data_IF_587842408619
#
_entry.id   IF_587842408619
#
_cell.length_a   1.000
_cell.length_b   1.000
_cell.length_c   1.000
_cell.angle_alpha   90.00
_cell.angle_beta   90.00
_cell.angle_gamma   90.00
#
_symmetry.space_group_name_H-M   'P 1'
#
loop_
_entity.id
_entity.type
_entity.pdbx_description
1 polymer ?
#
# COMPACT_ATOMS: atom_id res chain seq x y z
N UNK A 1 -27.15 24.16 9.49
CA UNK A 1 -27.72 22.62 9.43
C UNK A 1 -26.27 21.64 9.70
N UNK A 2 -26.40 20.67 10.63
CA UNK A 2 -25.11 19.36 10.91
C UNK A 2 -25.33 19.02 9.80
N UNK A 3 -24.97 18.91 8.56
CA UNK A 3 -24.92 18.07 7.90
C UNK A 3 -24.30 15.87 8.23
N UNK A 4 -24.79 15.86 7.97
CA UNK A 4 -24.98 14.06 8.63
C UNK A 4 -24.07 13.17 7.77
N UNK A 5 -22.93 12.42 8.44
CA UNK A 5 -21.72 11.82 8.04
C UNK A 5 -22.44 10.91 7.15
N UNK A 6 -21.58 10.51 5.78
CA UNK A 6 -22.51 9.65 4.94
C UNK A 6 -22.06 8.25 5.35
N UNK A 7 -23.26 7.78 5.84
CA UNK A 7 -23.68 6.73 6.20
C UNK A 7 -22.54 5.59 5.89
N UNK A 8 -21.74 4.88 6.19
CA UNK A 8 -20.92 4.17 6.46
C UNK A 8 -21.78 2.65 5.49
N UNK A 9 -21.16 1.65 4.43
CA UNK A 9 -21.85 0.79 3.90
C UNK A 9 -22.47 -0.18 4.92
N UNK A 10 -23.74 -0.81 4.85
CA UNK A 10 -24.53 -1.55 5.63
C UNK A 10 -23.08 -2.67 5.52
N UNK A 11 -23.42 -3.14 6.86
CA UNK A 11 -22.56 -4.16 7.79
C UNK A 11 -22.94 -5.63 6.63
N UNK A 12 -24.06 -5.81 6.29
CA UNK A 12 -24.56 -6.72 5.19
C UNK A 12 -23.80 -6.39 3.92
N UNK A 13 -23.95 -5.93 2.86
CA UNK A 13 -22.81 -5.36 2.03
C UNK A 13 -21.51 -5.86 2.47
N UNK A 14 -21.08 -5.17 2.98
CA UNK A 14 -19.88 -5.23 3.31
C UNK A 14 -18.92 -6.45 3.55
N UNK A 15 -19.95 -7.50 4.49
CA UNK A 15 -19.64 -8.73 4.76
C UNK A 15 -19.93 -9.88 3.74
N UNK A 16 -21.02 -9.43 2.66
CA UNK A 16 -20.77 -9.58 1.78
C UNK A 16 -19.64 -9.93 0.56
N UNK A 17 -19.44 -8.51 0.33
CA UNK A 17 -17.87 -8.30 -0.60
C UNK A 17 -17.04 -9.18 0.28
N UNK A 18 -16.71 -8.68 1.04
CA UNK A 18 -15.49 -9.53 1.67
C UNK A 18 -15.44 -11.02 1.78
N UNK A 19 -16.46 -11.41 2.05
CA UNK A 19 -16.74 -13.40 1.78
C UNK A 19 -16.31 -13.40 0.30
N UNK A 20 -17.32 -12.70 -0.74
CA UNK A 20 -16.76 -13.45 -1.74
C UNK A 20 -15.41 -12.54 -2.23
N UNK A 21 -14.88 -12.07 -1.86
CA UNK A 21 -13.40 -11.77 -1.96
C UNK A 21 -12.70 -12.38 -1.20
N UNK A 22 -12.81 -13.06 -0.09
CA UNK A 22 -12.12 -14.14 0.11
C UNK A 22 -12.16 -15.50 -0.19
N UNK A 23 -13.67 -16.06 -0.76
CA UNK A 23 -13.56 -17.32 -1.35
C UNK A 23 -13.09 -17.07 -3.05
N UNK A 24 -12.97 -16.01 -3.34
CA UNK A 24 -12.16 -15.60 -4.82
C UNK A 24 -10.73 -15.58 -4.73
N UNK A 25 -10.25 -15.16 -3.87
CA UNK A 25 -8.64 -14.90 -3.26
C UNK A 25 -8.00 -16.58 -2.98
N UNK A 26 -8.84 -17.54 -2.19
CA UNK A 26 -8.63 -18.70 -2.05
C UNK A 26 -9.13 -19.52 -3.00
N UNK A 27 -10.08 -19.28 -4.02
CA UNK A 27 -9.91 -20.28 -5.48
C UNK A 27 -8.96 -20.04 -6.18
N UNK A 28 -8.17 -18.65 -6.39
CA UNK A 28 -7.22 -18.55 -6.96
C UNK A 28 -5.89 -18.69 -6.49
N UNK A 29 -5.50 -19.19 -5.07
CA UNK A 29 -4.75 -19.75 -4.07
C UNK A 29 -3.92 -20.75 -5.55
N UNK A 30 -2.84 -20.73 -5.73
CA UNK A 30 -1.85 -22.31 -6.26
C UNK A 30 -1.95 -23.06 -4.73
N UNK A 31 -2.33 -22.53 -3.61
CA UNK A 31 -1.68 -23.42 -2.44
C UNK A 31 -3.19 -23.78 -1.83
N UNK A 32 -4.04 -23.42 -2.21
CA UNK A 32 -5.66 -23.87 -1.78
C UNK A 32 -5.72 -25.01 -1.36
N UNK A 33 -5.98 -25.27 -0.17
CA UNK A 33 -6.03 -26.47 0.75
C UNK A 33 -6.97 -26.91 0.45
N UNK A 34 -8.19 -26.58 0.10
CA UNK A 34 -9.70 -27.35 -0.23
C UNK A 34 -8.87 -28.39 -1.87
N UNK A 35 -8.34 -27.29 -2.81
CA UNK A 35 -7.97 -28.13 -4.28
C UNK A 35 -6.99 -29.18 -3.55
N UNK A 36 -5.89 -28.70 -3.10
CA UNK A 36 -5.07 -29.89 -2.95
C UNK A 36 -5.06 -30.97 -2.34
N UNK A 37 -6.10 -30.93 -1.11
CA UNK A 37 -6.42 -32.28 -0.53
C UNK A 37 -7.12 -33.45 -1.01
N UNK A 38 -7.91 -32.58 -2.47
CA UNK A 38 -8.35 -33.46 -3.06
C UNK A 38 -7.56 -33.87 -4.61
N UNK A 39 -6.31 -33.49 -4.61
CA UNK A 39 -5.62 -33.93 -5.95
C UNK A 39 -4.51 -34.90 -5.61
N UNK A 40 -4.41 -34.08 -4.04
CA UNK A 40 -3.54 -35.43 -3.09
C UNK A 40 -3.99 -36.98 -3.22
N UNK A 41 -5.47 -36.64 -2.82
CA UNK A 41 -6.13 -38.37 -2.69
C UNK A 41 -5.45 -38.98 -3.63
N UNK A 42 -5.77 -38.45 -5.19
CA UNK A 42 -5.57 -39.01 -5.92
C UNK A 42 -3.79 -39.64 -6.54
N UNK A 43 -2.63 -38.92 -6.14
CA UNK A 43 -1.81 -38.71 -5.95
C UNK A 43 -1.23 -39.85 -4.84
N UNK A 44 -1.82 -39.97 -3.71
CA UNK A 44 -1.43 -41.08 -2.21
C UNK A 44 -1.89 -42.05 -3.12
N UNK A 45 -3.01 -42.33 -3.21
CA UNK A 45 -3.50 -44.02 -3.58
C UNK A 45 -2.58 -44.32 -4.89
N UNK A 46 -2.47 -43.72 -5.66
CA UNK A 46 -1.20 -43.94 -6.81
C UNK A 46 -0.01 -44.41 -6.24
N UNK A 47 0.65 -43.85 -5.15
CA UNK A 47 1.60 -44.07 -4.58
C UNK A 47 1.54 -45.37 -3.71
N UNK A 48 0.84 -45.44 -3.06
CA UNK A 48 0.20 -46.61 -2.23
C UNK A 48 -0.32 -48.30 -3.42
N UNK A 49 -0.17 -47.56 -4.57
CA UNK A 49 -0.29 -49.02 -5.29
C UNK A 49 0.92 -49.14 -5.64
N UNK A 50 1.95 -48.11 -5.39
CA UNK A 50 3.56 -48.23 -6.30
C UNK A 50 3.60 -47.82 -7.00
N UNK A 51 3.53 -47.15 -7.88
CA UNK A 51 3.63 -46.37 -9.07
C UNK A 51 4.52 -45.06 -8.62
N UNK A 52 5.70 -44.86 -9.45
CA UNK A 52 6.76 -43.71 -8.87
C UNK A 52 5.83 -42.64 -9.41
N UNK A 53 6.76 -41.74 -8.42
CA UNK A 53 6.51 -40.15 -8.98
C UNK A 53 6.77 -39.35 -10.30
N UNK A 54 7.57 -40.13 -10.86
CA UNK A 54 7.68 -39.91 -12.54
C UNK A 54 6.55 -40.33 -13.27
N UNK A 55 6.25 -41.96 -13.38
CA UNK A 55 4.87 -42.27 -13.78
C UNK A 55 3.58 -41.39 -13.77
N UNK A 56 3.57 -41.48 -12.70
CA UNK A 56 2.02 -40.51 -11.84
C UNK A 56 1.98 -39.45 -12.57
N UNK A 57 3.55 -38.21 -12.38
CA UNK A 57 3.43 -37.05 -13.37
C UNK A 57 3.08 -36.94 -14.57
N UNK A 58 3.64 -38.09 -15.21
CA UNK A 58 3.37 -38.25 -16.88
C UNK A 58 2.42 -38.62 -17.07
N UNK A 59 1.21 -39.89 -16.64
CA UNK A 59 0.01 -40.16 -16.62
C UNK A 59 -1.21 -38.83 -16.20
N UNK A 60 -0.27 -38.14 -14.97
CA UNK A 60 -1.61 -37.20 -14.89
C UNK A 60 -1.30 -35.78 -15.54
N UNK A 61 -0.38 -35.75 -16.81
CA UNK A 61 0.19 -34.35 -17.18
C UNK A 61 0.15 -33.58 -16.51
N UNK A 62 0.91 -34.07 -15.09
CA UNK A 62 1.77 -32.69 -14.40
C UNK A 62 2.97 -32.94 -14.33
N UNK A 63 3.59 -31.29 -13.93
CA UNK A 63 4.69 -31.90 -13.30
C UNK A 63 5.50 -32.65 -12.39
N UNK A 64 6.86 -33.21 -12.04
CA UNK A 64 7.12 -34.08 -11.23
C UNK A 64 6.85 -32.92 -9.83
N UNK A 65 7.53 -31.34 -9.70
CA UNK A 65 7.50 -30.72 -8.68
C UNK A 65 6.35 -30.74 -8.15
N UNK A 66 5.12 -30.40 -9.25
CA UNK A 66 4.04 -30.38 -9.19
C UNK A 66 3.30 -31.31 -8.10
N UNK A 67 3.55 -32.63 -8.66
CA UNK A 67 3.38 -33.92 -7.60
C UNK A 67 3.67 -33.83 -6.50
N UNK A 68 4.89 -33.19 -5.90
CA UNK A 68 5.82 -33.22 -5.08
C UNK A 68 5.42 -32.33 -3.91
N UNK A 69 4.82 -31.11 -4.42
CA UNK A 69 4.13 -29.87 -4.19
C UNK A 69 2.80 -30.69 -3.60
N UNK A 70 1.52 -30.65 -4.27
CA UNK A 70 0.30 -31.60 -3.70
C UNK A 70 0.58 -32.83 -2.92
N UNK A 71 1.49 -33.52 -2.99
CA UNK A 71 1.96 -34.67 -1.74
C UNK A 71 1.92 -34.40 -0.37
N UNK A 72 1.91 -33.09 -0.36
CA UNK A 72 2.46 -32.30 1.38
C UNK A 72 1.35 -32.52 1.63
N UNK A 73 -0.13 -32.29 1.25
CA UNK A 73 -1.31 -31.95 1.43
C UNK A 73 -2.03 -33.70 1.96
N UNK A 74 -2.72 -33.58 3.45
CA UNK A 74 -3.56 -35.08 3.63
C UNK A 74 -4.62 -34.95 2.68
N UNK A 75 -4.52 -36.25 2.52
CA UNK A 75 -6.13 -36.49 1.11
C UNK A 75 -7.27 -36.16 1.86
N UNK A 76 -7.90 -35.93 0.55
CA UNK A 76 -9.88 -35.43 0.92
C UNK A 76 -10.25 -36.87 1.35
N UNK A 77 -10.69 -37.16 2.36
CA UNK A 77 -12.04 -38.28 2.32
C UNK A 77 -13.01 -38.30 2.03
N UNK A 78 -13.28 -37.51 0.93
CA UNK A 78 -14.63 -37.49 0.17
C UNK A 78 -14.07 -37.44 -1.10
N UNK A 79 -13.00 -38.08 -1.40
CA UNK A 79 -12.41 -38.55 -2.47
C UNK A 79 -12.57 -40.17 -3.01
N UNK A 80 -13.84 -40.69 -3.62
CA UNK A 80 -13.79 -41.77 -4.24
C UNK A 80 -12.52 -42.09 -5.08
N UNK A 81 -11.75 -42.98 -4.80
CA UNK A 81 -11.30 -43.52 -5.67
C UNK A 81 -10.84 -45.10 -5.90
N UNK A 82 -10.55 -45.79 -7.20
CA UNK A 82 -10.79 -46.96 -7.35
C UNK A 82 -9.53 -47.36 -6.47
N UNK A 83 -9.75 -49.00 -6.45
CA UNK A 83 -9.37 -49.75 -5.81
C UNK A 83 -8.42 -50.41 -6.85
N UNK A 84 -6.71 -50.18 -6.33
CA UNK A 84 -5.28 -50.35 -6.92
C UNK A 84 -4.99 -51.80 -7.01
N UNK A 85 -4.71 -52.37 -7.95
CA UNK A 85 -3.86 -53.96 -7.86
C UNK A 85 -1.90 -53.15 -7.99
N UNK A 86 -1.64 -53.94 -7.80
CA UNK A 86 0.35 -53.63 -7.74
C UNK A 86 0.83 -54.25 -9.28
N UNK A 87 1.31 -53.58 -10.05
CA UNK A 87 1.65 -53.92 -11.03
C UNK A 87 0.57 -54.12 -12.53
N UNK A 88 -0.02 -53.32 -12.12
CA UNK A 88 -1.34 -53.08 -13.07
C UNK A 88 -0.68 -51.97 -13.98
N UNK A 89 -1.30 -51.78 -15.41
CA UNK A 89 -1.24 -50.35 -16.02
C UNK A 89 -1.70 -48.96 -15.06
N UNK A 90 -0.83 -48.14 -15.55
CA UNK A 90 -1.79 -46.66 -14.31
C UNK A 90 -3.35 -46.49 -15.12
N UNK A 91 -4.06 -46.29 -13.80
CA UNK A 91 -5.29 -46.92 -14.51
C UNK A 91 -6.61 -45.49 -14.79
N UNK A 92 -6.90 -46.10 -15.87
CA UNK A 92 -7.56 -44.55 -16.41
C UNK A 92 -8.40 -43.86 -16.03
N UNK A 93 -9.49 -44.57 -14.63
CA UNK A 93 -10.23 -44.04 -13.19
C UNK A 93 -9.59 -43.24 -12.56
N UNK A 94 -8.40 -42.89 -12.54
CA UNK A 94 -7.46 -42.05 -11.92
C UNK A 94 -7.16 -40.73 -12.12
N UNK A 95 -6.95 -40.98 -13.99
CA UNK A 95 -6.59 -40.18 -14.77
C UNK A 95 -8.31 -39.29 -14.73
N UNK A 96 -9.47 -39.86 -15.12
CA UNK A 96 -10.88 -39.18 -15.24
C UNK A 96 -11.00 -38.78 -13.48
N UNK A 97 -10.60 -39.09 -12.31
CA UNK A 97 -11.13 -38.25 -11.32
C UNK A 97 -10.07 -37.50 -11.43
N UNK A 98 -8.69 -37.31 -11.42
CA UNK A 98 -8.15 -35.82 -11.19
C UNK A 98 -8.70 -34.66 -12.27
N UNK A 99 -8.63 -35.50 -13.24
CA UNK A 99 -9.57 -34.55 -14.24
C UNK A 99 -11.17 -33.67 -13.99
N UNK A 100 -11.72 -34.31 -13.47
CA UNK A 100 -13.00 -34.50 -12.56
C UNK A 100 -12.63 -33.19 -11.91
N UNK A 101 -11.78 -33.77 -10.67
CA UNK A 101 -11.26 -32.78 -9.82
C UNK A 101 -10.52 -31.11 -10.33
N UNK A 102 -10.04 -31.44 -11.63
CA UNK A 102 -9.55 -29.97 -12.25
C UNK A 102 -10.64 -29.61 -12.42
N UNK A 103 -11.50 -29.94 -13.25
CA UNK A 103 -12.80 -29.46 -13.51
C UNK A 103 -13.97 -28.55 -12.51
N UNK A 104 -13.76 -29.22 -11.51
CA UNK A 104 -14.28 -28.57 -9.94
C UNK A 104 -13.72 -27.53 -9.59
N UNK A 105 -12.56 -27.23 -9.53
CA UNK A 105 -11.57 -26.28 -9.06
C UNK A 105 -11.75 -25.00 -10.43
N UNK A 106 -11.77 -25.42 -11.53
CA UNK A 106 -11.92 -24.14 -12.18
C UNK A 106 -13.29 -23.66 -12.06
N UNK A 107 -14.38 -24.48 -11.92
CA UNK A 107 -15.93 -24.15 -11.68
C UNK A 107 -16.11 -23.51 -10.70
N UNK A 108 -15.31 -24.12 -9.47
CA UNK A 108 -15.36 -22.78 -8.30
C UNK A 108 -14.60 -21.33 -8.46
N UNK A 109 -14.12 -21.61 -9.43
CA UNK A 109 -13.15 -20.35 -9.03
C UNK A 109 -14.14 -18.84 -10.29
N UNK A 110 -14.93 -20.04 -11.51
CA UNK A 110 -15.28 -19.17 -12.05
C UNK A 110 -16.62 -18.88 -11.02
N UNK A 111 -17.03 -19.43 -10.71
CA UNK A 111 -18.63 -19.30 -9.51
C UNK A 111 -18.03 -17.85 -8.69
N UNK A 112 -16.89 -18.38 -7.73
CA UNK A 112 -16.53 -17.18 -7.06
C UNK A 112 -16.29 -15.89 -7.53
N UNK A 113 -15.85 -15.89 -8.98
CA UNK A 113 -14.95 -14.46 -9.82
C UNK A 113 -16.61 -13.96 -9.69
N UNK A 114 -17.47 -14.95 -11.05
CA UNK A 114 -18.98 -14.17 -10.87
C UNK A 114 -19.40 -13.36 -9.53
N UNK A 115 -19.48 -13.97 -8.52
CA UNK A 115 -20.20 -13.92 -7.46
C UNK A 115 -19.58 -12.35 -6.77
N UNK A 116 -18.35 -12.28 -7.26
CA UNK A 116 -17.67 -10.91 -6.60
C UNK A 116 -17.89 -10.36 -7.32
N UNK A 117 -17.92 -10.53 -9.31
CA UNK A 117 -18.17 -9.33 -10.16
C UNK A 117 -19.43 -8.71 -9.70
N UNK A 118 -20.60 -9.14 -9.86
CA UNK A 118 -22.26 -8.88 -9.75
C UNK A 118 -21.98 -8.08 -8.03
N UNK A 119 -21.50 -8.67 -7.24
CA UNK A 119 -21.39 -7.28 -5.95
C UNK A 119 -20.64 -6.53 -6.20
N UNK A 120 -19.73 -6.41 -7.13
CA UNK A 120 -18.57 -5.14 -7.17
C UNK A 120 -19.91 -4.13 -8.40
N UNK A 121 -20.58 -4.98 -9.48
CA UNK A 121 -21.75 -4.11 -10.55
C UNK A 121 -22.88 -3.70 -9.38
N UNK A 122 -23.38 -4.69 -8.89
CA UNK A 122 -24.22 -4.16 -8.05
C UNK A 122 -23.89 -2.36 -7.15
N UNK A 123 -22.98 -2.68 -6.65
CA UNK A 123 -22.41 -1.65 -5.34
C UNK A 123 -22.15 -0.54 -6.39
N UNK A 124 -21.45 -0.27 -7.79
CA UNK A 124 -20.91 0.55 -8.64
C UNK A 124 -22.25 0.75 -8.99
N UNK A 125 -23.12 0.17 -9.41
CA UNK A 125 -24.78 0.88 -9.71
C UNK A 125 -25.27 1.50 -8.99
N UNK A 126 -25.10 1.04 -7.42
CA UNK A 126 -25.34 2.46 -6.64
C UNK A 126 -24.88 3.56 -6.07
N UNK A 127 -23.68 4.00 -6.86
CA UNK A 127 -22.78 4.67 -7.15
C UNK A 127 -21.65 5.13 -6.23
N UNK A 128 -21.20 3.59 -5.75
CA UNK A 128 -20.04 3.42 -4.46
C UNK A 128 -18.64 3.48 -5.63
N UNK A 129 -17.77 4.34 -5.48
CA UNK A 129 -16.72 4.30 -6.15
C UNK A 129 -15.42 3.48 -5.89
N UNK A 130 -14.46 2.74 -7.10
CA UNK A 130 -13.94 1.46 -7.01
C UNK A 130 -12.79 1.89 -5.54
N UNK A 131 -12.35 2.72 -5.46
CA UNK A 131 -11.46 2.74 -4.43
C UNK A 131 -11.72 2.68 -2.98
N UNK A 132 -13.20 3.02 -2.88
CA UNK A 132 -13.97 2.66 -1.42
C UNK A 132 -13.73 1.45 -1.41
N UNK A 133 -14.51 0.70 -2.73
CA UNK A 133 -14.90 -0.61 -2.44
C UNK A 133 -13.65 -1.61 -2.35
N UNK A 134 -12.68 -1.40 -2.91
CA UNK A 134 -10.98 -1.68 -3.12
C UNK A 134 -10.55 -1.73 -1.38
N UNK A 135 -11.18 -0.20 -0.63
CA UNK A 135 -10.45 -0.43 0.90
C UNK A 135 -11.03 -1.07 2.07
N UNK A 136 -12.82 -1.28 1.14
CA UNK A 136 -13.30 -2.43 1.62
C UNK A 136 -13.08 -3.74 1.88
N UNK A 137 -12.44 -4.64 1.12
CA UNK A 137 -11.97 -5.73 0.86
C UNK A 137 -10.35 -5.65 0.93
N UNK A 138 -9.98 -4.76 0.90
CA UNK A 138 -7.94 -4.99 1.38
C UNK A 138 -7.70 -4.69 -0.45
N UNK A 139 -8.21 -4.46 -1.08
CA UNK A 139 -7.89 -4.71 -2.71
C UNK A 139 -7.41 -2.73 -3.34
N UNK A 140 -6.96 -2.80 -4.62
CA UNK A 140 -6.68 -1.62 -5.64
C UNK A 140 -8.14 -1.53 -5.38
N UNK A 141 -8.25 -0.18 -5.94
CA UNK A 141 -9.40 0.24 -6.58
C UNK A 141 -9.61 -0.14 -8.28
N UNK A 142 -8.45 0.03 -8.89
CA UNK A 142 -7.95 -0.89 -10.03
C UNK A 142 -8.60 -2.22 -10.76
N UNK A 143 -8.05 -2.87 -9.26
CA UNK A 143 -8.32 -4.29 -9.74
C UNK A 143 -10.12 -5.10 -9.48
N UNK A 144 -10.48 -4.17 -8.85
CA UNK A 144 -12.00 -3.77 -8.40
C UNK A 144 -12.87 -3.74 -9.74
N UNK A 145 -12.25 -2.59 -10.48
CA UNK A 145 -12.36 -1.94 -12.13
C UNK A 145 -12.60 -3.02 -12.69
N UNK A 146 -11.33 -3.68 -12.96
CA UNK A 146 -10.74 -5.38 -14.21
C UNK A 146 -11.45 -6.05 -13.73
N UNK A 147 -12.22 -6.25 -12.72
CA UNK A 147 -13.20 -7.72 -12.58
C UNK A 147 -14.79 -6.76 -12.95
N UNK A 148 -14.81 -5.75 -12.47
CA UNK A 148 -16.08 -5.45 -12.85
C UNK A 148 -16.17 -5.27 -14.86
N UNK A 149 -15.16 -5.19 -15.04
CA UNK A 149 -15.45 -5.35 -16.83
C UNK A 149 -15.01 -6.78 -17.22
N UNK A 150 -14.62 -7.66 -16.83
CA UNK A 150 -14.45 -8.50 -17.04
C UNK A 150 -16.09 -10.20 -17.06
N UNK A 151 -17.25 -9.34 -16.40
CA UNK A 151 -18.21 -10.61 -16.62
C UNK A 151 -18.85 -10.29 -16.93
N UNK A 152 -20.28 -10.80 -17.72
CA UNK A 152 -21.88 -10.61 -17.38
C UNK A 152 -22.29 -10.80 -16.16
N UNK A 153 -22.85 -10.20 -15.26
CA UNK A 153 -23.50 -10.83 -14.03
C UNK A 153 -24.59 -12.05 -14.32
N UNK A 154 -25.07 -12.55 -15.47
CA UNK A 154 -26.15 -12.71 -16.11
C UNK A 154 -26.58 -14.32 -15.06
N UNK A 155 -25.81 -15.27 -14.51
CA UNK A 155 -25.48 -16.26 -13.67
C UNK A 155 -25.84 -16.35 -12.21
N UNK A 156 -25.57 -15.50 -11.37
CA UNK A 156 -25.41 -15.64 -9.90
C UNK A 156 -25.97 -15.06 -8.79
N UNK A 157 -26.93 -15.80 -7.63
CA UNK A 157 -27.22 -15.39 -6.75
C UNK A 157 -27.71 -13.91 -6.81
N UNK A 158 -28.95 -14.05 -5.56
CA UNK A 158 -29.25 -12.92 -4.27
C UNK A 158 -28.22 -11.95 -4.33
N UNK A 159 -28.29 -10.59 -4.77
CA UNK A 159 -26.95 -9.92 -4.68
C UNK A 159 -27.78 -9.10 -3.46
N UNK A 160 -27.19 -8.56 -2.28
CA UNK A 160 -28.02 -7.82 -1.49
C UNK A 160 -27.94 -6.04 -1.89
N UNK A 161 -29.24 -5.37 -1.18
CA UNK A 161 -29.52 -4.14 -2.06
C UNK A 161 -28.43 -3.15 -1.46
N UNK A 162 -27.79 -2.21 -2.46
CA UNK A 162 -26.80 -1.46 -1.99
C UNK A 162 -27.45 -0.23 -1.88
N UNK A 163 -27.27 0.32 -0.51
CA UNK A 163 -27.57 1.81 -0.68
C UNK A 163 -26.96 3.16 -1.19
N UNK A 164 -27.71 3.80 -1.98
CA UNK A 164 -27.18 4.82 -2.78
C UNK A 164 -26.35 5.73 -2.10
N UNK A 165 -24.63 5.84 -2.74
CA UNK A 165 -23.79 6.24 -2.07
C UNK A 165 -23.73 7.69 -1.68
N UNK A 166 -23.41 7.88 -0.97
CA UNK A 166 -23.47 9.49 -0.57
C UNK A 166 -22.08 9.94 -0.14
N UNK A 167 -21.20 10.77 -1.07
CA UNK A 167 -20.48 11.11 -1.30
C UNK A 167 -20.05 12.20 0.38
N UNK A 168 -19.22 11.74 1.35
CA UNK A 168 -18.33 12.76 1.84
C UNK A 168 -18.15 13.67 2.13
N UNK A 169 -19.37 14.76 2.10
CA UNK A 169 -18.55 16.20 1.91
C UNK A 169 -17.33 16.33 2.86
N UNK A 170 -16.46 16.40 2.33
CA UNK A 170 -15.11 17.01 3.69
C UNK A 170 -15.77 18.35 3.42
N UNK A 171 -15.72 18.69 5.13
CA UNK A 171 -16.28 19.62 6.06
C UNK A 171 -14.83 21.03 5.63
N UNK A 172 -15.15 21.84 4.91
CA UNK A 172 -14.29 22.87 5.05
C UNK A 172 -13.74 22.77 6.48
N UNK A 173 -12.00 22.55 6.46
CA UNK A 173 -11.67 23.01 7.95
C UNK A 173 -11.54 24.27 8.56
N UNK A 174 -12.46 24.65 9.12
CA UNK A 174 -12.79 25.90 9.60
C UNK A 174 -11.44 26.20 10.09
N UNK A 175 -11.13 27.69 10.14
CA UNK A 175 -10.27 28.64 10.36
C UNK A 175 -9.41 28.38 11.30
N UNK A 176 -8.61 27.74 11.28
CA UNK A 176 -7.55 27.07 12.84
C UNK A 176 -6.80 28.90 13.49
N UNK A 177 -6.68 28.76 14.37
CA UNK A 177 -6.04 29.86 14.97
C UNK A 177 -4.62 29.94 14.37
N UNK A 178 -4.49 31.74 13.74
CA UNK A 178 -3.19 32.14 13.52
C UNK A 178 -2.24 32.46 14.64
N UNK A 179 -1.24 31.59 14.47
CA UNK A 179 -0.05 32.31 15.27
C UNK A 179 0.57 33.39 15.12
N UNK A 180 1.04 34.15 16.10
CA UNK A 180 1.86 35.68 15.59
C UNK A 180 3.45 35.34 16.20
N UNK A 181 3.94 36.25 15.96
CA UNK A 181 5.82 36.63 16.80
C UNK A 181 5.55 37.66 17.69
N UNK A 182 6.24 36.85 18.93
CA UNK A 182 6.25 37.74 19.89
C UNK A 182 7.20 38.95 19.51
N UNK A 183 7.77 40.05 20.39
CA UNK A 183 8.69 40.92 20.13
C UNK A 183 9.69 40.26 20.23
N UNK A 184 10.44 39.62 21.35
CA UNK A 184 11.34 38.57 21.53
C UNK A 184 12.19 38.19 20.06
N UNK A 185 11.04 37.18 20.11
CA UNK A 185 11.29 36.48 18.33
C UNK A 185 11.79 37.51 17.05
N UNK A 186 10.69 38.83 17.04
CA UNK A 186 10.89 39.26 15.86
C UNK A 186 12.21 40.35 16.21
N UNK A 187 12.84 40.26 17.18
CA UNK A 187 14.41 41.03 17.65
C UNK A 187 15.26 40.38 17.29
N UNK A 188 14.77 38.99 17.76
CA UNK A 188 16.28 37.66 17.59
C UNK A 188 16.37 37.40 16.00
N UNK A 189 15.00 36.79 15.40
CA UNK A 189 15.04 37.24 13.67
C UNK A 189 15.95 38.07 13.20
N UNK A 190 15.77 39.31 13.47
CA UNK A 190 15.93 40.50 12.62
C UNK A 190 17.50 40.67 13.02
N UNK A 191 18.16 39.74 14.32
CA UNK A 191 19.63 40.10 14.75
C UNK A 191 20.33 38.97 14.05
N UNK A 192 19.93 37.84 13.79
CA UNK A 192 20.25 36.32 13.37
C UNK A 192 20.17 37.19 11.55
N UNK A 193 18.50 37.65 11.10
CA UNK A 193 19.33 37.94 9.26
C UNK A 193 20.59 39.16 9.00
N UNK A 194 20.67 39.64 9.91
CA UNK A 194 22.02 40.51 9.64
C UNK A 194 23.55 39.43 9.54
N UNK A 195 22.90 38.98 10.80
CA UNK A 195 24.42 38.08 10.75
C UNK A 195 24.71 36.92 9.64
N UNK A 196 23.37 36.44 9.49
CA UNK A 196 23.49 35.23 8.31
C UNK A 196 23.33 35.80 6.73
N UNK A 197 23.19 37.18 6.86
CA UNK A 197 23.75 38.31 5.79
C UNK A 197 24.92 37.99 5.15
N UNK A 198 25.72 37.95 6.02
CA UNK A 198 27.62 38.12 6.13
C UNK A 198 27.70 36.73 5.48
N UNK A 199 26.96 35.29 5.81
CA UNK A 199 27.16 34.23 5.27
C UNK A 199 27.34 33.43 3.82
N UNK A 200 26.76 34.51 3.26
CA UNK A 200 25.90 34.34 1.55
C UNK A 200 27.22 34.67 1.16
N UNK A 201 28.04 35.88 1.95
CA UNK A 201 29.37 36.37 1.25
C UNK A 201 30.69 36.13 1.35
N UNK A 202 31.23 35.29 2.38
CA UNK A 202 32.06 34.46 2.87
C UNK A 202 32.33 33.43 1.88
N UNK A 203 33.72 32.85 1.42
CA UNK A 203 33.72 31.82 0.78
C UNK A 203 33.87 30.80 2.13
N UNK A 204 33.88 29.75 1.98
CA UNK A 204 34.16 28.41 2.05
C UNK A 204 35.25 28.29 3.09
N UNK A 205 35.36 27.97 4.42
CA UNK A 205 36.52 27.72 5.27
C UNK A 205 37.28 26.94 4.93
N UNK A 206 38.17 27.50 4.00
CA UNK A 206 39.42 26.55 3.67
C UNK A 206 40.64 26.20 4.79
N UNK A 207 41.38 25.13 4.68
CA UNK A 207 42.53 25.31 5.78
C UNK A 207 43.55 25.80 6.00
N UNK A 208 43.39 26.76 4.91
CA UNK A 208 44.56 28.39 5.05
C UNK A 208 44.27 29.50 6.01
N UNK A 209 42.76 29.83 6.55
CA UNK A 209 42.09 31.18 6.99
C UNK A 209 42.85 31.05 8.05
N UNK A 210 43.06 32.55 7.95
CA UNK A 210 43.26 32.82 10.11
C UNK A 210 42.28 32.66 11.14
N UNK A 211 42.83 32.35 12.45
CA UNK A 211 41.73 31.51 13.32
C UNK A 211 40.68 32.46 13.40
N UNK A 212 40.64 33.77 13.92
CA UNK A 212 39.80 35.08 13.19
C UNK A 212 38.56 34.66 12.48
N UNK A 213 39.15 34.83 11.11
CA UNK A 213 38.30 34.75 10.15
C UNK A 213 37.39 33.57 9.44
N UNK A 214 38.33 32.16 10.19
CA UNK A 214 37.57 31.23 10.91
C UNK A 214 36.13 31.02 11.29
N UNK A 215 36.61 31.96 12.52
CA UNK A 215 35.37 31.99 13.40
C UNK A 215 34.01 32.78 13.12
N UNK A 216 34.20 34.14 12.50
CA UNK A 216 33.59 34.91 11.95
C UNK A 216 32.42 34.17 10.69
N UNK A 217 33.10 33.12 10.08
CA UNK A 217 32.39 32.67 8.94
C UNK A 217 31.58 31.45 9.55
N UNK A 218 32.41 30.90 10.93
CA UNK A 218 31.05 29.65 11.62
C UNK A 218 30.36 30.29 12.44
N UNK A 219 30.35 31.64 12.91
CA UNK A 219 29.41 32.37 13.28
C UNK A 219 28.16 32.79 12.64
N UNK A 220 28.81 33.37 11.38
CA UNK A 220 27.08 33.46 10.32
C UNK A 220 26.85 32.74 9.91
N UNK A 221 27.50 31.15 9.92
CA UNK A 221 26.61 29.77 9.28
C UNK A 221 25.61 29.39 10.31
N UNK A 222 26.79 29.37 11.73
CA UNK A 222 25.38 29.36 12.73
C UNK A 222 24.44 30.01 12.64
N UNK A 223 24.45 31.15 13.05
CA UNK A 223 23.27 32.16 12.89
C UNK A 223 22.17 32.16 11.27
N UNK A 224 22.88 31.42 10.42
CA UNK A 224 22.15 31.39 9.25
C UNK A 224 21.11 30.38 9.56
N UNK A 225 21.74 28.77 10.33
CA UNK A 225 21.26 27.63 10.49
C UNK A 225 19.62 28.04 11.71
N UNK A 226 20.29 29.08 12.50
CA UNK A 226 19.14 29.10 13.64
C UNK A 226 18.16 30.07 13.28
N UNK A 227 18.18 30.56 12.65
CA UNK A 227 17.30 31.49 11.89
C UNK A 227 16.31 30.88 10.95
N UNK A 228 16.23 29.90 9.93
CA UNK A 228 15.62 28.82 9.20
C UNK A 228 14.94 27.80 10.37
N UNK A 229 15.44 27.93 11.06
CA UNK A 229 14.95 26.92 12.23
C UNK A 229 13.91 28.09 12.73
N UNK A 230 14.04 28.79 13.13
CA UNK A 230 12.83 29.49 13.66
C UNK A 230 11.65 30.09 12.61
N UNK A 231 12.02 29.99 11.36
CA UNK A 231 11.38 30.39 10.08
C UNK A 231 10.16 29.09 9.92
N UNK A 232 10.93 27.96 10.09
CA UNK A 232 10.29 26.73 10.21
C UNK A 232 9.25 26.91 11.40
N UNK A 233 9.73 26.84 12.56
CA UNK A 233 8.77 26.94 13.92
C UNK A 233 7.65 27.43 13.88
N UNK A 234 7.80 28.94 13.19
CA UNK A 234 7.05 30.21 13.48
C UNK A 234 6.04 29.83 12.14
N UNK A 235 6.81 29.27 11.09
CA UNK A 235 5.41 28.70 9.80
C UNK A 235 4.72 27.52 10.55
N UNK A 236 5.41 26.23 11.47
CA UNK A 236 4.39 24.79 12.05
C UNK A 236 3.29 25.72 12.84
N UNK A 237 3.29 27.07 13.65
CA UNK A 237 2.48 27.63 13.71
C UNK A 237 1.18 28.51 13.21
N UNK A 238 1.20 28.98 12.24
CA UNK A 238 1.38 29.27 11.10
C UNK A 238 0.66 31.13 10.63
N UNK A 239 2.21 31.35 11.27
CA UNK A 239 2.62 32.74 10.96
C UNK A 239 2.86 33.47 9.66
N UNK A 240 2.28 34.70 9.10
CA UNK A 240 2.50 34.77 8.22
C UNK A 240 3.67 34.85 7.25
N UNK A 241 3.92 34.73 5.95
CA UNK A 241 5.15 34.93 5.40
C UNK A 241 5.52 36.63 5.25
N UNK A 242 4.11 37.26 5.45
CA UNK A 242 4.76 38.96 5.21
C UNK A 242 5.39 39.25 6.63
N UNK A 243 4.60 38.69 7.78
CA UNK A 243 5.25 38.65 9.28
C UNK A 243 6.82 38.23 9.55
N UNK A 244 6.64 37.40 8.44
CA UNK A 244 8.05 36.72 8.53
C UNK A 244 8.94 37.51 7.92
N UNK A 245 8.99 38.41 6.50
CA UNK A 245 9.88 39.01 6.11
C UNK A 245 9.78 40.26 6.50
N UNK A 246 8.79 40.88 7.40
CA UNK A 246 9.40 42.25 8.30
C UNK A 246 10.08 41.63 9.66
N UNK A 247 9.64 40.79 10.15
CA UNK A 247 11.08 40.59 11.12
C UNK A 247 12.40 40.29 11.06
N UNK A 248 12.71 39.60 9.41
CA UNK A 248 14.09 38.88 9.23
C UNK A 248 13.99 40.80 8.37
N UNK A 249 13.30 41.42 8.12
CA UNK A 249 13.80 42.88 7.19
C UNK A 249 14.16 42.21 5.95
N UNK A 250 13.60 41.08 5.03
CA UNK A 250 13.44 40.43 3.86
C UNK A 250 12.58 40.80 3.06
N UNK A 251 12.50 41.05 1.75
CA UNK A 251 11.84 41.67 0.75
C UNK A 251 10.92 40.86 0.73
N UNK A 252 9.21 41.00 0.23
CA UNK A 252 8.54 39.63 0.06
C UNK A 252 8.45 39.11 -0.35
N UNK A 253 8.58 37.69 0.43
CA UNK A 253 8.83 36.64 -0.13
C UNK A 253 10.19 35.55 -0.27
N UNK A 254 10.80 36.62 0.95
CA UNK A 254 12.07 36.07 1.16
C UNK A 254 12.29 35.17 2.09
N UNK A 255 11.35 35.15 3.27
CA UNK A 255 11.42 34.25 3.99
C UNK A 255 11.42 32.84 3.32
N UNK A 256 10.36 33.03 2.96
CA UNK A 256 10.11 31.86 2.18
C UNK A 256 11.05 31.05 1.11
N UNK A 257 11.41 31.90 0.35
CA UNK A 257 12.47 31.92 -0.42
C UNK A 257 13.79 30.88 0.39
N UNK A 258 13.73 31.41 1.09
CA UNK A 258 15.15 30.75 2.48
C UNK A 258 14.85 29.95 2.88
N UNK A 259 13.23 29.63 3.41
CA UNK A 259 12.84 28.67 3.97
C UNK A 259 12.82 26.87 3.01
N UNK A 260 12.77 27.30 2.13
CA UNK A 260 12.46 26.43 0.58
C UNK A 260 13.93 25.54 0.48
N UNK A 261 14.91 26.77 0.39
CA UNK A 261 16.00 26.67 0.40
C UNK A 261 17.05 25.27 1.62
N UNK A 262 16.19 25.74 2.40
CA UNK A 262 16.98 25.25 3.67
C UNK A 262 15.89 23.71 4.37
N UNK A 263 15.09 22.98 3.45
CA UNK A 263 14.01 22.09 3.18
C UNK A 263 13.04 22.13 3.65
N UNK A 264 12.60 23.22 3.98
CA UNK A 264 11.19 23.41 4.41
C UNK A 264 9.72 23.00 3.38
N UNK A 265 9.47 22.10 3.17
CA UNK A 265 8.10 21.66 2.31
C UNK A 265 8.60 20.29 1.55
N UNK A 266 9.96 20.50 1.56
CA UNK A 266 10.64 19.20 0.54
C UNK A 266 11.83 19.39 0.50
N UNK A 267 13.04 18.72 0.60
CA UNK A 267 14.70 18.81 0.38
C UNK A 267 14.72 19.50 -1.08
N UNK A 268 15.89 20.32 -1.00
CA UNK A 268 16.27 20.85 -2.07
C UNK A 268 17.12 19.46 -2.83
N UNK A 269 17.12 19.60 -4.13
CA UNK A 269 17.69 18.11 -4.91
C UNK A 269 19.16 17.78 -4.54
N UNK A 270 19.82 19.20 -4.59
CA UNK A 270 21.25 19.56 -4.11
C UNK A 270 22.07 19.23 -2.75
N UNK A 271 21.00 19.02 -2.08
CA UNK A 271 21.34 18.43 -0.45
C UNK A 271 20.76 16.67 -0.33
N UNK A 272 20.88 16.01 -1.14
CA UNK A 272 20.29 14.96 -1.22
C UNK A 272 21.68 14.11 -0.64
N UNK A 273 22.49 13.90 -0.78
CA UNK A 273 23.92 13.20 -0.57
C UNK A 273 24.67 13.66 0.93
N UNK A 274 23.82 14.75 1.84
CA UNK A 274 23.90 15.07 3.15
C UNK A 274 23.11 13.96 3.92
N UNK A 275 22.34 13.79 3.96
CA UNK A 275 21.52 12.85 4.40
C UNK A 275 21.63 11.67 5.00
N UNK A 276 22.44 11.00 3.66
CA UNK A 276 23.51 9.76 4.11
C UNK A 276 24.66 9.68 4.92
N UNK A 277 25.28 10.90 4.88
CA UNK A 277 26.40 10.96 5.62
C UNK A 277 26.34 11.02 7.30
N UNK A 278 24.80 11.67 7.51
CA UNK A 278 24.56 12.15 8.96
C UNK A 278 24.17 10.96 9.47
N UNK A 279 23.63 9.90 8.82
CA UNK A 279 22.39 8.26 9.09
C UNK A 279 23.88 7.45 9.39
N UNK A 280 25.58 7.64 8.83
CA UNK A 280 26.45 6.79 8.47
C UNK A 280 27.44 7.07 10.11
N UNK A 281 27.58 8.14 10.69
CA UNK A 281 27.69 9.17 11.90
C UNK A 281 27.12 8.35 13.16
N UNK A 282 25.41 8.78 13.44
CA UNK A 282 24.67 8.18 14.24
C UNK A 282 24.79 6.90 14.93
N UNK A 283 25.20 6.09 13.85
CA UNK A 283 25.05 4.70 14.19
C UNK A 283 26.57 4.23 14.39
N UNK A 284 26.94 3.92 15.85
CA UNK A 284 28.26 3.63 16.35
C UNK A 284 27.55 2.13 16.38
N UNK A 285 28.64 1.23 15.78
CA UNK A 285 28.32 -0.44 15.69
C UNK A 285 28.09 -1.45 17.22
#
# INVERSE_FOLDING_TARGET
>A
MAETPPAPMPGECTRALRTAYRALAAANDPADPWANRRFASVIHAATSAGWSRRTTASELGISRDRVLKIAQYEPSLECELPRYKRGEPFPPQAVDTFRRIERDVLTRRREARARMSALVQAAHSAGWPFHVLGSIVGATGEWIRQLHDTEDPSSLATVPDFPEYRRPLKGKPGPRPRGTLSGEERTRMRALAVKARAAGKEPAVTGDALPQEAERILEARRASEELSAMIISAKDRRVRWEELDEACGYRTGGARARAVRHGYGKLPPSMTGYASARKARETPA
#
